data_IF_553330762127
#
_entry.id   IF_553330762127
#
_cell.length_a   1.000
_cell.length_b   1.000
_cell.length_c   1.000
_cell.angle_alpha   90.00
_cell.angle_beta   90.00
_cell.angle_gamma   90.00
#
_symmetry.space_group_name_H-M   'P 1'
#
loop_
_entity.id
_entity.type
_entity.pdbx_description
1 polymer ?
#
# COMPACT_ATOMS: atom_id res chain seq x y z
N UNK A 1 -50.40 58.09 16.51
CA UNK A 1 -49.44 57.19 16.58
C UNK A 1 -49.40 56.26 17.44
N UNK A 2 -49.78 54.98 16.74
CA UNK A 2 -50.07 53.69 17.91
C UNK A 2 -49.08 53.22 18.56
N UNK A 3 -48.61 53.05 19.26
CA UNK A 3 -47.60 52.79 20.03
C UNK A 3 -47.37 50.99 20.11
N UNK A 4 -46.70 50.70 18.98
CA UNK A 4 -46.32 48.98 18.79
C UNK A 4 -46.22 48.37 19.87
N UNK A 5 -47.10 47.61 20.46
CA UNK A 5 -46.82 46.78 21.90
C UNK A 5 -45.83 45.81 21.46
N UNK A 6 -44.79 45.84 21.43
CA UNK A 6 -43.63 45.07 21.38
C UNK A 6 -44.12 43.73 22.59
N UNK A 7 -43.98 43.67 23.55
CA UNK A 7 -44.96 42.47 24.51
C UNK A 7 -45.83 41.56 23.49
N UNK A 8 -46.56 42.25 23.27
CA UNK A 8 -47.74 41.69 22.43
C UNK A 8 -46.95 40.92 21.66
N UNK A 9 -46.19 41.64 20.20
CA UNK A 9 -45.65 40.76 19.35
C UNK A 9 -44.54 40.17 19.69
N UNK A 10 -44.20 39.87 20.57
CA UNK A 10 -43.21 38.79 21.17
C UNK A 10 -43.66 37.46 21.93
N UNK A 11 -44.82 37.96 22.12
CA UNK A 11 -46.32 36.94 23.05
C UNK A 11 -46.11 35.86 21.78
N UNK A 12 -47.01 36.79 20.68
CA UNK A 12 -47.19 35.80 19.46
C UNK A 12 -46.30 35.23 18.99
N UNK A 13 -44.95 35.39 18.63
CA UNK A 13 -44.22 34.97 18.26
C UNK A 13 -43.93 33.57 19.11
N UNK A 14 -44.06 33.71 20.11
CA UNK A 14 -43.51 32.59 21.46
C UNK A 14 -44.72 31.56 21.10
N UNK A 15 -45.98 32.36 20.97
CA UNK A 15 -47.37 31.38 20.87
C UNK A 15 -47.47 30.79 19.41
N UNK A 16 -46.95 31.09 18.23
CA UNK A 16 -47.35 30.40 17.02
C UNK A 16 -45.69 29.08 16.72
N UNK A 17 -44.93 29.36 17.69
CA UNK A 17 -43.92 28.29 17.40
C UNK A 17 -43.13 28.34 16.38
N UNK A 18 -43.45 29.83 15.37
CA UNK A 18 -42.93 29.10 14.06
C UNK A 18 -41.61 30.04 13.81
N UNK A 19 -40.65 29.85 14.20
CA UNK A 19 -39.42 30.18 14.71
C UNK A 19 -38.47 29.41 12.66
N UNK A 20 -39.25 30.20 11.85
CA UNK A 20 -38.68 29.74 11.01
C UNK A 20 -37.13 30.10 10.84
N UNK A 21 -36.42 28.82 11.46
CA UNK A 21 -34.82 29.13 11.02
C UNK A 21 -34.31 29.89 9.59
N UNK A 22 -34.09 30.63 9.15
CA UNK A 22 -33.44 30.93 7.90
C UNK A 22 -33.39 30.08 7.27
N UNK A 23 -33.57 29.71 6.20
CA UNK A 23 -33.08 28.54 5.39
C UNK A 23 -31.65 28.74 4.96
N UNK A 24 -31.00 28.82 5.63
CA UNK A 24 -29.17 28.85 4.89
C UNK A 24 -29.32 27.69 3.71
N UNK A 25 -29.15 28.54 2.83
CA UNK A 25 -28.89 27.65 1.47
C UNK A 25 -27.23 26.47 1.94
N UNK A 26 -27.66 25.23 1.57
CA UNK A 26 -27.12 24.66 1.59
C UNK A 26 -25.87 25.09 1.06
N UNK A 27 -24.51 24.39 1.60
CA UNK A 27 -23.31 25.51 1.22
C UNK A 27 -23.34 24.75 -0.40
N UNK A 28 -23.40 25.30 -1.46
CA UNK A 28 -22.89 24.78 -2.77
C UNK A 28 -21.50 24.91 -2.34
N UNK A 29 -21.26 23.49 -2.85
CA UNK A 29 -19.45 23.13 -2.79
C UNK A 29 -19.05 23.92 -4.50
N UNK A 30 -18.84 25.09 -3.99
CA UNK A 30 -17.85 25.65 -5.08
C UNK A 30 -16.53 24.79 -5.26
N UNK A 31 -16.47 23.80 -6.11
CA UNK A 31 -15.32 23.38 -6.51
C UNK A 31 -14.50 24.56 -7.27
N UNK A 32 -13.21 24.60 -6.47
CA UNK A 32 -12.09 25.35 -7.71
C UNK A 32 -11.93 27.04 -7.32
N UNK A 33 -12.37 27.43 -6.26
CA UNK A 33 -11.52 28.59 -5.44
C UNK A 33 -10.27 28.36 -4.59
N UNK A 34 -9.26 29.49 -4.57
CA UNK A 34 -8.54 29.39 -3.91
C UNK A 34 -9.07 29.58 -2.45
N UNK A 35 -8.28 28.61 -1.87
CA UNK A 35 -8.84 28.26 -0.46
C UNK A 35 -9.90 27.83 0.15
N UNK A 36 -10.88 27.33 -1.03
CA UNK A 36 -11.82 26.30 -0.65
C UNK A 36 -11.25 24.61 -0.04
N UNK A 37 -12.10 24.26 1.00
CA UNK A 37 -11.61 22.81 1.32
C UNK A 37 -11.73 21.96 0.03
N UNK A 38 -10.70 21.46 -0.06
CA UNK A 38 -10.96 20.54 -1.09
C UNK A 38 -10.61 19.12 -0.44
N UNK A 39 -11.27 18.25 -1.17
CA UNK A 39 -11.79 16.42 -0.61
C UNK A 39 -9.97 16.04 -0.71
N UNK A 40 -9.28 15.95 0.38
CA UNK A 40 -8.40 15.49 0.91
C UNK A 40 -8.53 13.98 -0.18
N UNK A 41 -9.32 13.68 -0.71
CA UNK A 41 -8.54 12.38 -1.89
C UNK A 41 -8.23 12.80 -3.04
N UNK A 42 -8.76 14.20 -3.42
CA UNK A 42 -7.86 15.36 -4.94
C UNK A 42 -6.87 15.31 -4.66
N UNK A 43 -6.49 16.12 -3.27
CA UNK A 43 -5.19 16.47 -2.87
C UNK A 43 -4.07 15.50 -2.78
N UNK A 44 -4.52 14.16 -2.21
CA UNK A 44 -3.71 13.35 -2.12
C UNK A 44 -2.91 12.32 -3.76
N UNK A 45 -4.02 12.47 -4.36
CA UNK A 45 -3.80 11.89 -6.23
C UNK A 45 -3.32 13.05 -6.78
N UNK A 46 -2.98 14.25 -6.36
CA UNK A 46 -2.37 15.40 -7.02
C UNK A 46 -0.85 15.53 -6.28
N UNK A 47 -0.96 15.25 -5.06
CA UNK A 47 0.51 14.92 -4.93
C UNK A 47 1.38 13.38 -4.88
N UNK A 48 0.38 12.28 -5.46
CA UNK A 48 1.46 11.31 -5.74
C UNK A 48 1.89 11.81 -7.01
N UNK A 49 1.42 12.21 -8.00
CA UNK A 49 1.38 12.58 -9.68
C UNK A 49 2.56 13.54 -9.30
N UNK A 50 2.56 14.29 -8.45
CA UNK A 50 3.93 15.40 -8.52
C UNK A 50 4.97 15.07 -8.09
N UNK A 51 4.99 14.14 -7.13
CA UNK A 51 6.13 13.44 -6.74
C UNK A 51 6.18 12.20 -7.62
N UNK A 52 5.39 11.88 -8.32
CA UNK A 52 6.16 10.39 -9.52
C UNK A 52 5.82 9.38 -8.16
N UNK A 53 4.99 9.19 -7.19
CA UNK A 53 5.15 8.27 -6.46
C UNK A 53 4.37 7.05 -6.68
N UNK A 54 3.97 7.01 -7.95
CA UNK A 54 2.72 6.40 -8.80
C UNK A 54 3.71 4.45 -8.82
N UNK A 55 4.98 4.61 -9.53
CA UNK A 55 5.75 3.28 -9.21
C UNK A 55 5.85 2.82 -7.71
N UNK A 56 6.45 3.73 -6.58
CA UNK A 56 6.81 3.08 -5.16
C UNK A 56 5.23 2.88 -4.69
N UNK A 57 4.02 3.48 -4.72
CA UNK A 57 2.87 3.04 -4.37
C UNK A 57 2.47 1.42 -4.85
N UNK A 58 2.47 1.39 -6.59
CA UNK A 58 2.33 0.39 -6.92
C UNK A 58 3.00 -0.65 -6.55
N UNK A 59 4.75 -1.13 -6.48
CA UNK A 59 5.51 -1.86 -5.61
C UNK A 59 4.69 -1.89 -4.08
N UNK A 60 4.56 -1.39 -3.03
CA UNK A 60 3.88 -1.57 -2.12
C UNK A 60 2.77 -2.16 -1.93
N UNK A 61 1.60 -1.95 -3.03
CA UNK A 61 0.59 -2.44 -3.12
C UNK A 61 0.95 -4.06 -3.49
N UNK A 62 2.17 -4.47 -4.56
CA UNK A 62 2.41 -6.06 -4.81
C UNK A 62 3.06 -6.48 -3.39
N UNK A 63 3.51 -6.09 -2.82
CA UNK A 63 3.93 -6.70 -1.69
C UNK A 63 2.83 -7.09 -0.50
N UNK A 64 1.54 -5.95 -0.02
CA UNK A 64 0.64 -6.37 0.53
C UNK A 64 -0.52 -7.12 -0.34
N UNK A 65 -0.75 -6.87 -1.16
CA UNK A 65 -1.45 -7.93 -1.73
C UNK A 65 -0.79 -9.23 -2.72
N UNK A 66 0.05 -9.70 -2.07
CA UNK A 66 1.14 -11.05 -2.74
C UNK A 66 0.60 -12.06 -2.55
N UNK A 67 -0.30 -12.17 -1.57
CA UNK A 67 -1.01 -13.48 -0.99
C UNK A 67 -1.91 -13.44 -2.25
N UNK A 68 -2.56 -13.19 -2.60
CA UNK A 68 -3.96 -12.84 -3.62
C UNK A 68 -3.60 -12.83 -4.93
N UNK A 69 -1.97 -12.46 -5.25
CA UNK A 69 -1.63 -12.58 -6.70
C UNK A 69 -1.07 -13.99 -7.15
N UNK A 70 -0.34 -14.75 -5.81
CA UNK A 70 0.68 -15.48 -6.42
C UNK A 70 -0.41 -17.12 -5.38
N UNK A 71 -1.22 -16.51 -4.80
CA UNK A 71 -2.56 -17.64 -4.03
C UNK A 71 -1.62 -18.17 -2.65
N UNK A 72 -1.98 -18.94 -1.93
CA UNK A 72 -1.55 -19.55 -0.77
C UNK A 72 -0.92 -20.41 -0.66
N UNK A 73 -0.83 -21.08 -1.56
CA UNK A 73 0.57 -22.07 -0.85
C UNK A 73 1.72 -21.60 -1.70
N UNK A 74 1.86 -20.38 -2.76
CA UNK A 74 3.13 -20.07 -2.97
C UNK A 74 3.34 -18.92 -1.68
N UNK A 75 1.71 -18.59 -1.15
CA UNK A 75 2.88 -16.94 -0.58
C UNK A 75 2.98 -17.96 0.97
N UNK A 76 2.89 -19.14 1.44
CA UNK A 76 3.32 -19.53 2.83
C UNK A 76 4.97 -20.23 2.09
N UNK A 77 5.02 -20.19 1.40
CA UNK A 77 6.60 -20.72 1.11
C UNK A 77 7.41 -19.74 0.33
N UNK A 78 6.97 -18.18 -0.54
CA UNK A 78 7.88 -17.51 -1.26
C UNK A 78 6.98 -16.33 -0.65
N UNK A 79 7.96 -15.31 -0.22
CA UNK A 79 8.25 -13.59 0.37
C UNK A 79 9.02 -13.13 -0.61
N UNK A 80 8.23 -11.84 -1.34
CA UNK A 80 8.57 -10.83 -1.74
C UNK A 80 9.66 -10.14 -1.18
N UNK A 81 10.78 -9.58 -0.88
CA UNK A 81 11.81 -8.69 -0.28
C UNK A 81 11.57 -7.36 -0.91
N UNK A 82 12.61 -7.96 -2.33
CA UNK A 82 12.53 -6.22 -3.13
C UNK A 82 12.71 -5.85 -3.91
N UNK A 83 12.13 -4.97 -4.77
CA UNK A 83 12.36 -4.66 -6.47
C UNK A 83 13.38 -3.60 -6.51
N UNK A 84 14.07 -3.73 -7.42
CA UNK A 84 15.67 -3.53 -7.72
C UNK A 84 15.53 -3.51 -9.27
N UNK A 85 15.77 -2.22 -9.96
CA UNK A 85 16.03 -2.26 -11.35
C UNK A 85 14.81 -3.30 -11.93
N UNK A 86 13.15 -3.55 -11.58
CA UNK A 86 12.67 -4.11 -12.66
C UNK A 86 12.67 -6.04 -12.07
N UNK A 87 13.37 -5.96 -11.20
CA UNK A 87 13.72 -7.38 -10.88
C UNK A 87 13.27 -7.62 -9.48
N UNK A 88 12.13 -8.26 -9.57
CA UNK A 88 11.37 -8.92 -8.31
C UNK A 88 12.87 -9.99 -7.83
N UNK A 89 12.92 -9.53 -6.32
CA UNK A 89 13.73 -10.78 -5.57
C UNK A 89 12.30 -11.31 -4.55
N UNK A 90 12.55 -12.60 -4.42
CA UNK A 90 11.75 -13.63 -3.95
C UNK A 90 12.61 -14.34 -2.93
N UNK A 91 12.29 -14.67 -1.33
CA UNK A 91 13.04 -15.44 -0.60
C UNK A 91 12.30 -16.80 -0.52
N UNK A 92 12.90 -17.90 -0.76
CA UNK A 92 11.91 -19.06 -0.27
C UNK A 92 12.37 -19.80 1.01
N UNK A 93 11.02 -20.25 1.75
CA UNK A 93 11.39 -21.20 3.43
C UNK A 93 12.12 -22.14 3.13
N UNK A 94 12.80 -22.88 1.87
CA UNK A 94 13.47 -23.95 1.54
C UNK A 94 13.98 -23.83 0.07
N UNK A 95 15.28 -24.41 0.24
CA UNK A 95 15.86 -24.68 -0.69
C UNK A 95 14.88 -25.67 -1.92
N UNK A 96 14.03 -26.77 -1.48
CA UNK A 96 13.43 -27.59 -2.27
C UNK A 96 12.16 -26.69 -3.28
N UNK A 97 11.77 -25.54 -2.60
CA UNK A 97 10.75 -24.93 -2.92
C UNK A 97 11.72 -23.74 -3.78
N UNK A 98 12.73 -23.10 -3.37
CA UNK A 98 13.33 -22.53 -4.89
C UNK A 98 13.75 -22.92 -5.69
N UNK A 99 13.88 -24.04 -5.58
CA UNK A 99 14.40 -24.81 -7.52
C UNK A 99 12.65 -25.33 -7.95
N UNK A 100 11.76 -25.76 -7.38
CA UNK A 100 9.99 -25.11 -7.94
C UNK A 100 9.63 -24.13 -8.56
N UNK A 101 10.02 -23.36 -7.46
CA UNK A 101 9.69 -21.87 -7.95
C UNK A 101 10.65 -21.39 -9.29
N UNK A 102 11.74 -21.96 -9.12
CA UNK A 102 12.33 -21.40 -10.39
C UNK A 102 11.99 -22.16 -11.90
N UNK A 103 11.50 -23.49 -11.58
CA UNK A 103 11.13 -23.82 -12.46
C UNK A 103 9.72 -23.15 -13.34
N UNK A 104 8.99 -23.03 -12.64
CA UNK A 104 7.77 -22.30 -12.30
C UNK A 104 7.97 -20.35 -12.63
N UNK A 105 8.69 -20.16 -12.74
CA UNK A 105 9.53 -18.89 -12.81
C UNK A 105 8.60 -17.91 -13.74
N UNK A 106 8.40 -17.93 -14.94
CA UNK A 106 8.18 -18.02 -15.96
C UNK A 106 6.24 -17.64 -15.81
N UNK A 107 5.93 -18.77 -15.58
CA UNK A 107 4.18 -18.64 -15.23
C UNK A 107 4.17 -17.72 -14.23
N UNK A 108 4.88 -17.58 -12.99
CA UNK A 108 4.66 -16.53 -11.77
C UNK A 108 5.07 -15.18 -12.24
N UNK A 109 5.86 -15.27 -13.36
CA UNK A 109 6.04 -13.67 -13.81
C UNK A 109 4.62 -13.10 -14.66
N UNK A 110 4.00 -14.18 -15.38
CA UNK A 110 3.25 -13.68 -16.25
C UNK A 110 2.09 -13.16 -15.15
N UNK A 111 1.97 -13.83 -14.33
CA UNK A 111 0.94 -13.85 -13.20
C UNK A 111 0.78 -12.77 -12.79
N UNK A 112 2.51 -11.94 -12.22
CA UNK A 112 2.37 -11.09 -11.44
C UNK A 112 2.13 -9.74 -12.11
N UNK A 113 2.72 -9.86 -13.28
CA UNK A 113 2.27 -8.94 -14.54
C UNK A 113 1.48 -8.62 -15.06
N UNK A 114 0.43 -9.26 -14.30
CA UNK A 114 -1.23 -9.39 -14.98
C UNK A 114 -1.73 -8.66 -13.87
N UNK A 115 -1.59 -9.35 -12.46
CA UNK A 115 -2.31 -8.91 -10.94
C UNK A 115 -1.90 -7.80 -10.68
N UNK A 116 -0.26 -7.27 -10.70
CA UNK A 116 0.49 -6.41 -10.20
C UNK A 116 0.01 -4.95 -11.07
N UNK A 117 -1.02 -4.45 -11.15
CA UNK A 117 -1.39 -2.95 -12.28
C UNK A 117 -0.34 -2.17 -11.84
N UNK A 118 0.87 -1.46 -12.59
CA UNK A 118 1.55 -0.22 -12.91
C UNK A 118 2.77 -0.56 -12.10
N UNK A 119 3.25 -2.16 -11.53
CA UNK A 119 4.56 -2.25 -11.41
C UNK A 119 5.75 -2.97 -12.28
N UNK A 120 6.22 -2.94 -13.02
CA UNK A 120 7.05 -3.24 -14.46
C UNK A 120 7.80 -4.46 -13.75
N UNK A 121 7.85 -5.52 -13.66
CA UNK A 121 8.97 -6.96 -13.39
C UNK A 121 9.27 -7.27 -14.62
N UNK A 122 10.42 -7.25 -15.26
CA UNK A 122 11.01 -8.23 -15.61
C UNK A 122 11.96 -9.44 -15.73
N UNK A 123 12.13 -9.56 -14.28
CA UNK A 123 12.60 -10.59 -14.03
C UNK A 123 12.37 -11.13 -12.57
N UNK A 124 12.08 -12.47 -12.00
CA UNK A 124 12.35 -13.09 -10.75
C UNK A 124 13.43 -13.25 -10.68
N UNK A 125 14.21 -13.30 -9.54
CA UNK A 125 15.55 -13.37 -8.58
C UNK A 125 14.86 -14.37 -7.25
N UNK A 126 15.15 -15.46 -6.87
CA UNK A 126 14.91 -16.51 -6.20
C UNK A 126 16.00 -16.89 -5.89
N UNK A 127 15.70 -16.95 -4.35
CA UNK A 127 16.74 -16.94 -2.94
C UNK A 127 16.38 -18.06 -2.42
N UNK A 128 16.89 -18.88 -1.91
CA UNK A 128 16.94 -19.92 -0.86
C UNK A 128 16.66 -19.39 0.40
N UNK A 129 16.36 -20.11 1.34
CA UNK A 129 16.62 -19.39 3.07
C UNK A 129 17.84 -18.82 3.67
N UNK A 130 17.95 -17.78 3.96
CA UNK A 130 19.53 -17.28 4.73
C UNK A 130 19.86 -18.63 5.61
N UNK A 131 20.67 -19.32 5.04
CA UNK A 131 22.13 -20.11 6.06
C UNK A 131 22.20 -19.30 6.74
N UNK A 132 22.28 -19.24 8.63
CA UNK A 132 23.42 -18.96 9.57
C UNK A 132 24.46 -18.81 8.50
N UNK A 133 25.46 -17.71 8.44
CA UNK A 133 26.62 -18.33 8.52
C UNK A 133 27.80 -18.52 9.36
N UNK A 134 28.34 -19.56 9.53
CA UNK A 134 29.12 -20.09 10.71
C UNK A 134 30.15 -19.52 10.52
N UNK A 135 30.79 -18.29 9.86
CA UNK A 135 31.72 -17.37 9.54
C UNK A 135 32.04 -16.32 9.89
N UNK A 136 31.41 -16.06 10.95
CA UNK A 136 31.28 -14.98 11.55
C UNK A 136 32.16 -15.09 13.11
N UNK A 137 33.09 -13.95 12.97
CA UNK A 137 34.07 -14.23 14.27
C UNK A 137 34.93 -13.62 13.94
N UNK A 138 35.77 -13.16 15.13
CA UNK A 138 37.50 -12.87 14.77
C UNK A 138 38.42 -14.22 14.51
N UNK A 139 37.50 -15.24 15.43
CA UNK A 139 38.03 -16.28 15.06
C UNK A 139 37.92 -17.69 14.18
N UNK A 140 38.13 -16.69 13.17
CA UNK A 140 37.60 -17.56 11.61
C UNK A 140 39.43 -18.19 11.14
N UNK A 141 39.66 -19.50 11.24
CA UNK A 141 40.60 -19.94 10.60
C UNK A 141 40.40 -19.96 8.89
N UNK A 142 41.35 -19.49 8.23
CA UNK A 142 41.81 -19.34 7.38
C UNK A 142 41.76 -20.70 6.32
N UNK A 143 40.45 -21.06 5.54
CA UNK A 143 40.70 -22.18 4.91
C UNK A 143 39.73 -23.19 5.88
N UNK A 144 39.73 -23.02 6.85
CA UNK A 144 38.78 -23.91 7.49
C UNK A 144 37.61 -25.03 7.19
N UNK A 145 37.99 -25.87 6.83
CA UNK A 145 36.65 -27.10 6.14
C UNK A 145 35.00 -26.54 6.93
N UNK A 146 34.11 -26.37 6.55
CA UNK A 146 32.73 -25.89 7.35
C UNK A 146 32.21 -27.43 7.43
N UNK A 147 31.38 -28.30 8.26
CA UNK A 147 30.71 -29.01 9.10
C UNK A 147 30.19 -29.47 7.93
N UNK A 148 30.19 -29.21 7.05
CA UNK A 148 29.34 -30.06 5.05
C UNK A 148 30.96 -30.74 5.20
N UNK A 149 31.75 -30.09 5.04
CA UNK A 149 32.77 -31.11 4.42
C UNK A 149 33.45 -31.94 5.33
N UNK A 150 33.03 -32.41 6.35
CA UNK A 150 33.48 -33.33 7.00
C UNK A 150 32.81 -34.88 7.36
N UNK A 151 32.01 -34.85 5.98
CA UNK A 151 31.83 -36.09 5.31
C UNK A 151 31.52 -36.52 3.71
N UNK A 152 32.67 -36.86 3.53
CA UNK A 152 32.66 -36.93 2.66
C UNK A 152 33.56 -38.72 2.69
#
# INVERSE_FOLDING_TARGET
>A
MAKRDLALDLFKLFKTGVIRKPNKPAPTVRVGQPGDPELIGGVLNDLISDREWDSGLAEGNLFVNWKKIVGDEISEHAQPISILDNVLTIQSSSTAWATQLQLISNKLLLTIQKDATGVLIERLVIIGPATPTWKKGVRTIRNARGPRDTYN
#
